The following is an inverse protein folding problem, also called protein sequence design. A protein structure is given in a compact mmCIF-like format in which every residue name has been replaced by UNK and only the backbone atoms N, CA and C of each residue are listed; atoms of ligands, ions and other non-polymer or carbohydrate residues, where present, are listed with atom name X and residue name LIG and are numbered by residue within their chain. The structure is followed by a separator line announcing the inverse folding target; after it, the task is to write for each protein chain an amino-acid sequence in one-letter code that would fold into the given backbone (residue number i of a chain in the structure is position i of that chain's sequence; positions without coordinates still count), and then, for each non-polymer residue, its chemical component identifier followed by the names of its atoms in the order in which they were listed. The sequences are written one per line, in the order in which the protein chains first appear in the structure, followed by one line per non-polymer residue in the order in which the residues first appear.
data_IF_418883811258
#
_entry.id   IF_418883811258
#
_cell.length_a   1.000
_cell.length_b   1.000
_cell.length_c   1.000
_cell.angle_alpha   90.00
_cell.angle_beta   90.00
_cell.angle_gamma   90.00
#
_symmetry.space_group_name_H-M   'P 1'
#
loop_
_entity.id
_entity.type
_entity.pdbx_description
1 polymer ?
#
# COMPACT_ATOMS: atom_id res chain seq x y z
N UNK A 1 -20.25 -11.45 -10.81
CA UNK A 1 -19.58 -10.41 -9.31
C UNK A 1 -18.31 -9.80 -9.65
N UNK A 2 -17.15 -10.67 -10.41
CA UNK A 2 -15.71 -10.38 -9.97
C UNK A 2 -15.65 -9.03 -10.97
N UNK A 3 -16.51 -8.79 -11.79
CA UNK A 3 -16.66 -7.21 -12.46
C UNK A 3 -16.87 -6.30 -12.02
N UNK A 4 -17.50 -6.51 -11.12
CA UNK A 4 -18.33 -5.13 -10.35
C UNK A 4 -17.02 -4.65 -9.61
N UNK A 5 -16.41 -5.56 -8.72
CA UNK A 5 -15.33 -5.07 -7.98
C UNK A 5 -14.22 -4.43 -8.30
N UNK A 6 -13.78 -5.14 -9.78
CA UNK A 6 -12.86 -4.51 -10.64
C UNK A 6 -13.36 -3.21 -11.23
N UNK A 7 -14.72 -3.04 -11.71
CA UNK A 7 -15.30 -1.69 -11.88
C UNK A 7 -14.63 -0.90 -10.89
N UNK A 8 -15.16 -1.12 -9.90
CA UNK A 8 -15.43 -0.11 -8.47
C UNK A 8 -13.91 0.23 -7.84
N UNK A 9 -13.10 -0.93 -8.11
CA UNK A 9 -11.29 -0.44 -7.87
C UNK A 9 -10.95 0.11 -8.96
N UNK A 10 -11.49 0.46 -10.18
CA UNK A 10 -11.04 1.26 -11.25
C UNK A 10 -11.05 2.58 -10.46
N UNK A 11 -12.36 2.93 -10.36
CA UNK A 11 -13.37 4.06 -10.13
C UNK A 11 -12.62 4.87 -9.06
N UNK A 12 -12.37 4.04 -8.08
CA UNK A 12 -11.37 4.44 -6.68
C UNK A 12 -10.34 4.92 -6.71
N UNK A 13 -9.83 3.70 -7.52
CA UNK A 13 -7.96 4.18 -8.33
C UNK A 13 -8.26 5.99 -8.92
N UNK A 14 -9.08 6.21 -9.87
CA UNK A 14 -9.61 7.26 -10.68
C UNK A 14 -9.71 8.31 -9.43
N UNK A 15 -10.17 8.10 -9.37
CA UNK A 15 -10.65 9.13 -7.82
C UNK A 15 -9.88 9.53 -6.99
N UNK A 16 -8.91 8.60 -6.53
CA UNK A 16 -7.71 8.85 -5.52
C UNK A 16 -6.85 9.51 -6.53
N UNK A 17 -6.40 8.76 -7.73
CA UNK A 17 -5.43 9.56 -8.64
C UNK A 17 -5.46 10.86 -8.62
N UNK A 18 -6.60 11.74 -9.12
CA UNK A 18 -6.98 12.50 -9.04
C UNK A 18 -7.08 13.75 -8.24
N UNK A 19 -7.68 13.45 -7.00
CA UNK A 19 -7.56 13.88 -5.95
C UNK A 19 -6.54 14.19 -5.37
N UNK A 20 -5.50 13.19 -5.34
CA UNK A 20 -4.16 13.08 -3.88
C UNK A 20 -3.20 13.59 -4.79
N UNK A 21 -3.30 13.36 -6.11
CA UNK A 21 -1.86 13.55 -7.10
C UNK A 21 -0.90 12.88 -6.70
N UNK A 22 -1.16 11.66 -5.84
CA UNK A 22 -0.32 10.77 -5.75
C UNK A 22 0.30 9.81 -6.87
N UNK A 23 1.32 9.65 -7.62
CA UNK A 23 2.27 9.23 -8.68
C UNK A 23 2.12 7.42 -8.54
N UNK A 24 1.66 6.99 -9.44
CA UNK A 24 1.61 5.41 -9.71
C UNK A 24 1.63 4.63 -8.38
N UNK A 25 2.21 4.99 -7.24
CA UNK A 25 2.08 4.02 -5.85
C UNK A 25 0.87 3.61 -5.19
N UNK A 26 0.13 5.52 -5.18
CA UNK A 26 -1.28 5.21 -4.46
C UNK A 26 -2.74 4.91 -4.96
N UNK A 27 -2.25 4.71 -6.41
CA UNK A 27 -3.47 4.90 -7.60
C UNK A 27 -4.32 3.41 -7.40
N UNK A 28 -3.26 2.25 -7.57
CA UNK A 28 -3.16 0.90 -7.57
C UNK A 28 -3.42 0.38 -6.07
N UNK A 29 -3.19 0.82 -4.99
CA UNK A 29 -3.62 0.43 -3.44
C UNK A 29 -5.33 0.33 -3.48
N UNK A 30 -6.06 1.32 -3.70
CA UNK A 30 -7.64 1.34 -3.46
C UNK A 30 -8.16 0.23 -4.13
N UNK A 31 -7.68 -0.11 -5.03
CA UNK A 31 -8.23 -1.22 -6.36
C UNK A 31 -7.84 -2.38 -5.88
N UNK A 32 -6.73 -2.53 -5.23
CA UNK A 32 -6.58 -3.74 -4.80
C UNK A 32 -7.00 -3.94 -3.22
N UNK A 33 -7.34 -2.69 -2.83
CA UNK A 33 -8.45 -2.98 -1.05
C UNK A 33 -9.74 -3.09 -1.17
N UNK A 34 -10.46 -2.52 -2.74
CA UNK A 34 -11.58 -3.08 -2.93
C UNK A 34 -11.46 -4.47 -3.42
N UNK A 35 -10.73 -5.20 -3.94
CA UNK A 35 -10.84 -6.90 -4.02
C UNK A 35 -11.03 -7.80 -2.55
N UNK A 36 -10.35 -7.11 -1.60
CA UNK A 36 -10.16 -7.84 -0.95
C UNK A 36 -10.73 -7.49 0.15
N UNK A 37 -11.96 -6.77 0.01
CA UNK A 37 -12.93 -5.73 0.74
C UNK A 37 -13.79 -7.33 1.94
N UNK A 38 -14.30 -8.16 1.02
CA UNK A 38 -15.10 -9.40 1.54
C UNK A 38 -13.66 -10.08 2.27
N UNK A 39 -12.94 -9.34 2.53
CA UNK A 39 -11.68 -10.58 3.41
C UNK A 39 -10.86 -9.61 4.62
N UNK A 40 -11.62 -8.88 5.44
CA UNK A 40 -11.57 -7.77 6.50
C UNK A 40 -10.15 -8.15 7.42
N UNK A 41 -9.61 -9.10 8.05
CA UNK A 41 -8.39 -9.29 8.09
C UNK A 41 -7.31 -9.31 7.30
N UNK A 42 -7.33 -9.41 5.69
CA UNK A 42 -6.07 -9.00 5.08
C UNK A 42 -6.48 -7.60 4.81
N UNK A 43 -7.39 -6.39 4.70
CA UNK A 43 -7.17 -5.60 4.83
C UNK A 43 -6.74 -4.77 6.11
N UNK A 44 -7.02 -5.36 7.57
CA UNK A 44 -6.32 -4.73 8.49
C UNK A 44 -4.76 -4.66 8.52
N UNK A 45 -4.40 -6.50 7.81
CA UNK A 45 -3.09 -6.85 8.19
C UNK A 45 -2.51 -5.55 7.52
N UNK A 46 -2.86 -5.13 5.62
CA UNK A 46 -2.12 -3.83 5.16
C UNK A 46 -2.11 -3.58 5.75
N UNK A 47 -2.84 -2.33 6.06
CA UNK A 47 -3.14 -1.54 7.05
C UNK A 47 -1.92 -1.42 7.93
N UNK A 48 -1.53 -2.16 9.29
CA UNK A 48 -0.98 -2.23 9.92
C UNK A 48 0.85 -2.38 9.52
N UNK A 49 0.90 -3.30 7.91
CA UNK A 49 2.45 -3.15 7.68
C UNK A 49 2.50 -2.00 7.17
N UNK A 50 1.89 -0.76 6.44
CA UNK A 50 1.60 -0.38 5.57
C UNK A 50 2.08 0.92 7.01
N UNK A 51 1.85 0.94 8.15
CA UNK A 51 1.95 1.79 9.24
C UNK A 51 3.33 1.31 9.96
N UNK A 52 3.76 -0.11 10.07
CA UNK A 52 5.10 -0.60 10.56
C UNK A 52 6.27 0.16 9.47
N UNK A 53 5.66 -0.35 8.12
CA UNK A 53 6.91 0.64 7.41
C UNK A 53 7.08 1.89 7.29
N UNK A 54 5.98 2.63 6.84
CA UNK A 54 6.33 4.12 7.80
C UNK A 54 7.08 4.68 8.79
N UNK A 55 6.38 3.80 9.48
CA UNK A 55 7.76 3.99 11.06
C UNK A 55 8.88 3.74 11.20
N UNK A 56 9.23 2.72 10.30
CA UNK A 56 10.89 2.15 9.66
C UNK A 56 11.38 2.86 9.49
N UNK A 57 10.71 3.53 8.26
CA UNK A 57 10.98 4.69 7.13
C UNK A 57 11.50 6.13 8.04
N UNK A 58 10.82 6.74 8.58
CA UNK A 58 10.83 7.57 9.92
C UNK A 58 12.12 7.52 10.86
N UNK A 59 12.18 6.16 11.71
CA UNK A 59 13.30 6.03 12.12
C UNK A 59 14.66 6.11 11.49
N UNK A 60 14.41 5.20 10.50
CA UNK A 60 15.98 5.72 9.62
C UNK A 60 16.17 6.91 8.76
N UNK A 61 15.14 7.85 8.62
CA UNK A 61 15.60 8.92 7.62
C UNK A 61 15.98 9.92 8.84
N UNK A 62 15.96 9.49 10.41
CA UNK A 62 16.26 10.60 11.28
C UNK A 62 17.76 9.67 11.26
N UNK A 63 18.33 8.98 10.96
CA UNK A 63 19.97 8.30 10.52
C UNK A 63 20.91 7.98 9.38
N UNK A 64 19.81 8.15 8.66
CA UNK A 64 20.30 8.65 6.74
C UNK A 64 19.58 8.74 6.18
N UNK A 65 19.93 9.54 5.23
CA UNK A 65 19.65 10.47 3.98
C UNK A 65 18.75 10.10 3.51
N UNK A 66 17.56 9.47 3.57
CA UNK A 66 16.49 9.17 2.85
C UNK A 66 15.30 10.09 2.40
N UNK A 67 16.17 10.96 1.03
CA UNK A 67 15.36 11.65 0.33
C UNK A 67 15.25 11.39 -1.20
N UNK A 68 13.78 11.68 -1.42
CA UNK A 68 13.49 11.57 -2.83
C UNK A 68 13.49 10.23 -3.62
N UNK A 69 14.40 9.18 -4.27
CA UNK A 69 13.57 8.17 -4.99
C UNK A 69 14.08 7.42 -4.25
N UNK A 70 15.18 7.41 -3.25
CA UNK A 70 15.85 6.28 -2.21
C UNK A 70 14.32 6.24 -1.24
N UNK A 71 13.92 6.92 -0.98
CA UNK A 71 12.74 6.77 0.25
C UNK A 71 11.66 5.75 -0.46
N UNK A 72 11.40 6.16 -1.41
CA UNK A 72 10.32 5.07 -2.54
C UNK A 72 10.65 3.93 -2.44
N UNK A 73 11.66 3.44 -3.05
CA UNK A 73 12.57 2.22 -3.32
C UNK A 73 12.31 1.22 -2.00
N UNK A 74 12.68 1.91 -0.70
CA UNK A 74 13.05 1.28 0.53
C UNK A 74 11.55 1.18 0.81
N UNK A 75 10.98 1.75 0.53
CA UNK A 75 9.12 1.81 1.07
C UNK A 75 8.39 0.83 0.31
N UNK A 76 9.00 0.22 -0.68
CA UNK A 76 8.42 -0.48 -1.71
C UNK A 76 9.10 -2.21 -1.25
N UNK A 77 10.56 -2.20 -0.41
CA UNK A 77 11.28 -3.11 -0.70
C UNK A 77 10.67 -3.63 0.93
N UNK A 78 10.47 -2.68 1.72
CA UNK A 78 9.75 -3.13 3.30
C UNK A 78 8.24 -3.48 3.09
N UNK A 79 7.51 -3.12 2.28
CA UNK A 79 6.79 -2.95 1.93
C UNK A 79 5.76 -4.56 1.22
N UNK A 80 7.27 -5.06 0.52
CA UNK A 80 6.66 -6.38 0.02
C UNK A 80 7.19 -7.36 0.71
N UNK A 81 8.68 -6.95 1.23
CA UNK A 81 8.83 -8.09 2.89
C UNK A 81 7.72 -8.21 3.51
N UNK A 82 7.33 -7.29 4.36
CA UNK A 82 6.44 -7.58 5.56
C UNK A 82 4.57 -7.89 5.01
N UNK A 83 4.72 -7.63 3.83
CA UNK A 83 3.40 -8.19 3.40
C UNK A 83 3.68 -9.70 2.82
N UNK A 84 4.79 -9.92 2.34
CA UNK A 84 5.42 -11.32 1.84
C UNK A 84 5.48 -12.35 3.55
N UNK A 85 5.79 -11.92 4.17
CA UNK A 85 6.01 -13.04 5.53
C UNK A 85 4.44 -12.70 6.53
N UNK A 86 3.40 -11.64 5.95
CA UNK A 86 1.87 -11.81 6.52
C UNK A 86 1.10 -12.59 6.02
N UNK A 87 1.75 -12.86 4.35
CA UNK A 87 0.73 -13.71 3.56
C UNK A 87 1.32 -15.36 3.81
N UNK A 88 2.86 -15.56 4.35
CA UNK A 88 2.80 -17.05 4.56
C UNK A 88 2.56 -17.75 5.75
N UNK A 89 2.63 -16.66 7.13
CA UNK A 89 2.55 -16.78 8.50
C UNK A 89 1.18 -16.77 8.51
N UNK A 90 0.18 -16.14 8.07
CA UNK A 90 -1.22 -15.92 8.82
C UNK A 90 -1.77 -16.50 7.38
#
# INVERSE_FOLDING_TARGET
MVEVTIGLGIVLSLLLSETLGVTAGGIIVPGYMALYLHQPLQVIITILVAILVWGIIQVLGKKVFLYGKRRIVLALILGFFFGFISRNFI
#
